data_IF_778338209590
#
_entry.id   IF_778338209590
#
_cell.length_a   1.000
_cell.length_b   1.000
_cell.length_c   1.000
_cell.angle_alpha   90.00
_cell.angle_beta   90.00
_cell.angle_gamma   90.00
#
_symmetry.space_group_name_H-M   'P 1'
#
loop_
_entity.id
_entity.type
_entity.pdbx_description
1 polymer ?
#
# COMPACT_ATOMS: atom_id res chain seq x y z
N UNK A 1 50.19 -89.00 11.57
CA UNK A 1 49.21 -88.46 10.78
C UNK A 1 48.11 -87.43 10.98
N UNK A 2 47.75 -86.55 10.05
CA UNK A 2 46.98 -85.92 9.54
C UNK A 2 46.60 -84.47 10.96
N UNK A 3 47.38 -83.14 10.80
CA UNK A 3 46.90 -82.31 9.88
C UNK A 3 45.90 -81.43 10.39
N UNK A 4 47.01 -79.76 10.68
CA UNK A 4 46.22 -78.69 11.32
C UNK A 4 45.32 -77.87 10.57
N UNK A 5 44.45 -77.39 10.27
CA UNK A 5 43.97 -76.61 9.01
C UNK A 5 43.37 -75.57 9.57
N UNK A 6 44.28 -73.94 9.24
CA UNK A 6 44.30 -72.86 9.67
C UNK A 6 43.06 -72.33 8.53
N UNK A 7 41.81 -71.93 9.52
CA UNK A 7 40.65 -71.23 8.56
C UNK A 7 40.44 -69.77 9.89
N UNK A 8 41.55 -68.45 8.83
CA UNK A 8 41.46 -67.29 10.12
C UNK A 8 42.02 -66.29 9.73
N UNK A 9 41.63 -65.97 8.19
CA UNK A 9 41.84 -64.80 7.44
C UNK A 9 40.79 -64.17 6.93
N UNK A 10 39.42 -64.79 6.47
CA UNK A 10 38.57 -63.89 6.11
C UNK A 10 37.87 -63.19 6.67
N UNK A 11 37.66 -62.96 7.90
CA UNK A 11 36.49 -62.58 9.02
C UNK A 11 36.32 -61.01 9.84
N UNK A 12 38.27 -60.36 9.22
CA UNK A 12 38.41 -59.06 9.70
C UNK A 12 37.88 -58.13 8.90
N UNK A 13 38.36 -58.37 7.41
CA UNK A 13 37.86 -57.78 6.65
C UNK A 13 36.13 -57.17 6.40
N UNK A 14 35.57 -58.25 6.66
CA UNK A 14 34.03 -57.61 6.52
C UNK A 14 33.56 -56.91 7.46
N UNK A 15 34.23 -56.78 8.76
CA UNK A 15 33.54 -55.75 9.96
C UNK A 15 33.79 -54.41 9.25
N UNK A 16 35.51 -53.87 8.67
CA UNK A 16 35.10 -52.64 8.23
C UNK A 16 34.04 -52.34 6.64
N UNK A 17 33.89 -53.45 6.08
CA UNK A 17 32.72 -52.91 4.77
C UNK A 17 31.69 -52.82 5.42
N UNK A 18 31.31 -53.86 6.32
CA UNK A 18 29.64 -53.73 7.15
C UNK A 18 29.90 -52.23 7.97
N UNK A 19 30.87 -51.79 8.73
CA UNK A 19 30.95 -50.77 9.43
C UNK A 19 30.82 -49.06 7.77
N UNK A 20 31.41 -49.31 7.74
CA UNK A 20 31.06 -48.01 6.14
C UNK A 20 29.87 -48.22 5.80
N UNK A 21 29.54 -49.43 5.09
CA UNK A 21 27.72 -49.26 4.62
C UNK A 21 26.94 -48.91 5.38
N UNK A 22 26.83 -49.29 7.00
CA UNK A 22 25.78 -49.08 8.07
C UNK A 22 26.01 -47.26 8.20
N UNK A 23 27.16 -46.86 8.32
CA UNK A 23 27.14 -45.10 8.81
C UNK A 23 26.66 -44.50 7.46
N UNK A 24 27.32 -45.21 6.27
CA UNK A 24 26.56 -44.27 4.89
C UNK A 24 25.04 -44.47 4.83
N UNK A 25 24.44 -45.83 5.41
CA UNK A 25 22.90 -45.96 5.24
C UNK A 25 22.40 -44.79 6.52
N UNK A 26 22.72 -44.32 7.19
CA UNK A 26 22.20 -43.50 8.49
C UNK A 26 22.19 -42.75 7.95
N UNK A 27 23.89 -41.59 7.74
CA UNK A 27 23.99 -40.67 7.03
C UNK A 27 22.48 -40.16 5.76
N UNK A 28 22.59 -41.27 5.36
CA UNK A 28 21.62 -41.32 3.69
C UNK A 28 20.33 -41.34 4.41
N UNK A 29 19.54 -41.95 5.29
CA UNK A 29 18.48 -41.80 6.15
C UNK A 29 18.44 -40.80 6.83
N UNK A 30 19.22 -40.20 7.34
CA UNK A 30 19.18 -38.45 8.17
C UNK A 30 19.04 -37.34 7.40
N UNK A 31 19.93 -37.86 5.99
CA UNK A 31 19.51 -36.58 5.41
C UNK A 31 18.19 -36.90 4.16
N UNK A 32 17.56 -37.83 3.92
CA UNK A 32 16.27 -38.03 3.22
C UNK A 32 15.63 -37.63 4.39
N UNK A 33 15.32 -37.92 5.87
CA UNK A 33 14.60 -37.40 6.64
C UNK A 33 14.73 -35.81 6.65
N UNK A 34 15.75 -35.18 6.92
CA UNK A 34 15.94 -33.80 6.60
C UNK A 34 15.45 -32.62 5.21
N UNK A 35 15.77 -33.36 4.43
CA UNK A 35 15.39 -33.35 2.39
C UNK A 35 13.63 -33.46 2.97
N UNK A 36 13.05 -33.91 3.59
CA UNK A 36 11.61 -34.11 3.38
C UNK A 36 11.22 -33.48 4.17
N UNK A 37 11.67 -32.99 5.38
CA UNK A 37 10.84 -31.96 6.42
C UNK A 37 10.93 -30.74 5.94
N UNK A 38 12.16 -30.05 5.46
CA UNK A 38 12.23 -29.28 5.48
C UNK A 38 11.50 -28.56 3.47
N UNK A 39 11.07 -29.73 2.97
CA UNK A 39 9.90 -29.48 1.89
C UNK A 39 8.66 -29.36 2.44
N UNK A 40 8.14 -29.05 3.48
CA UNK A 40 6.76 -29.32 3.97
C UNK A 40 6.46 -28.04 2.70
N UNK A 41 5.15 -28.77 2.61
CA UNK A 41 4.60 -27.83 1.44
C UNK A 41 3.94 -27.10 2.03
N UNK A 42 4.10 -25.38 1.54
CA UNK A 42 3.60 -24.79 1.96
C UNK A 42 2.31 -24.89 1.03
N UNK A 43 1.82 -25.65 1.98
CA UNK A 43 -0.17 -25.41 1.32
C UNK A 43 -0.56 -24.29 1.78
N UNK A 44 -0.91 -23.63 0.01
CA UNK A 44 -1.86 -22.15 -0.02
C UNK A 44 -2.68 -22.37 0.91
N UNK A 45 -3.05 -21.99 2.01
CA UNK A 45 -3.95 -21.84 2.50
C UNK A 45 -5.20 -21.42 1.35
N UNK A 46 -6.45 -22.21 1.37
CA UNK A 46 -6.66 -21.22 -0.07
C UNK A 46 -7.32 -20.61 0.03
N UNK A 47 -7.45 -19.43 -0.75
CA UNK A 47 -8.04 -18.03 -0.48
C UNK A 47 -9.57 -18.26 -0.79
N UNK A 48 -10.18 -17.51 0.47
CA UNK A 48 -11.20 -17.92 1.19
C UNK A 48 -12.37 -17.68 -0.01
N UNK A 49 -13.00 -18.93 -0.45
CA UNK A 49 -13.91 -18.66 -1.74
C UNK A 49 -14.85 -17.80 -0.87
N UNK A 50 -15.34 -16.62 -1.25
CA UNK A 50 -16.44 -15.86 -1.00
C UNK A 50 -17.62 -16.31 -1.92
N UNK A 51 -19.11 -16.97 -1.13
CA UNK A 51 -20.05 -16.47 -2.38
C UNK A 51 -19.70 -15.72 -2.88
N UNK A 52 -20.34 -15.78 -4.24
CA UNK A 52 -20.81 -14.45 -4.75
C UNK A 52 -22.55 -14.23 -4.54
N UNK A 53 -22.23 -13.54 -3.18
CA UNK A 53 -23.23 -13.16 -2.70
C UNK A 53 -23.91 -12.08 -4.07
N UNK A 54 -24.77 -11.97 -4.68
CA UNK A 54 -25.18 -11.34 -6.08
C UNK A 54 -25.73 -10.12 -5.27
N UNK A 55 -24.85 -9.17 -4.80
CA UNK A 55 -24.87 -7.62 -4.15
C UNK A 55 -26.54 -7.11 -4.66
N UNK A 56 -27.52 -7.06 -3.94
CA UNK A 56 -28.70 -6.21 -3.80
C UNK A 56 -28.18 -5.53 -3.89
N UNK A 57 -27.66 -4.44 -4.55
CA UNK A 57 -27.11 -3.21 -4.21
C UNK A 57 -28.21 -2.10 -3.64
N UNK A 58 -28.58 -1.63 -2.71
CA UNK A 58 -29.49 -1.32 -1.87
C UNK A 58 -29.70 0.05 -2.96
N UNK A 59 -31.17 -0.20 -3.80
CA UNK A 59 -31.59 1.67 -4.15
C UNK A 59 -31.09 2.22 -3.37
N UNK A 60 -29.99 3.41 -4.38
CA UNK A 60 -29.11 4.51 -4.19
C UNK A 60 -29.94 5.37 -2.71
N UNK A 61 -29.19 5.93 -1.71
CA UNK A 61 -29.81 6.98 -1.38
C UNK A 61 -30.37 7.73 -2.08
N UNK A 62 -31.55 8.85 -1.88
CA UNK A 62 -31.94 9.51 -2.62
C UNK A 62 -31.16 10.08 -2.23
N UNK A 63 -30.84 10.82 -3.58
CA UNK A 63 -29.77 12.11 -3.57
C UNK A 63 -29.71 12.81 -2.61
N UNK A 64 -28.81 13.32 -2.12
CA UNK A 64 -28.49 14.29 -1.04
C UNK A 64 -29.32 15.42 -1.77
N UNK A 65 -29.75 16.58 -0.53
CA UNK A 65 -30.68 17.57 -0.98
C UNK A 65 -29.38 18.33 -1.75
N UNK A 66 -29.55 19.09 -2.92
CA UNK A 66 -28.59 20.00 -3.77
C UNK A 66 -27.92 21.28 -2.89
N UNK A 67 -26.85 21.15 -2.40
CA UNK A 67 -25.97 21.88 -1.50
C UNK A 67 -27.33 23.39 -1.60
N UNK A 68 -27.27 23.38 -0.31
CA UNK A 68 -27.69 25.09 -0.35
C UNK A 68 -26.69 26.24 -0.45
N UNK A 69 -25.45 25.86 -0.98
CA UNK A 69 -24.70 26.78 -1.70
C UNK A 69 -23.60 26.26 -2.60
N UNK A 70 -23.74 26.25 -3.75
CA UNK A 70 -22.82 25.92 -4.69
C UNK A 70 -21.61 26.72 -5.39
N UNK A 71 -20.63 26.05 -4.95
CA UNK A 71 -19.12 27.39 -5.63
C UNK A 71 -19.11 26.90 -7.39
N UNK A 72 -19.05 27.62 -7.59
CA UNK A 72 -18.53 27.84 -9.20
C UNK A 72 -17.14 27.52 -9.29
N UNK A 73 -16.76 27.31 -10.77
CA UNK A 73 -15.44 27.20 -11.11
C UNK A 73 -14.61 28.80 -10.95
N UNK A 74 -13.50 29.11 -10.18
CA UNK A 74 -12.98 30.49 -10.18
C UNK A 74 -11.59 30.85 -10.73
N UNK A 75 -11.64 29.54 -11.72
CA UNK A 75 -10.11 29.81 -12.96
C UNK A 75 -11.26 29.10 -14.25
N UNK A 76 -12.37 29.56 -14.50
CA UNK A 76 -12.84 28.31 -15.98
C UNK A 76 -12.02 27.99 -16.74
N UNK A 77 -12.09 26.53 -16.75
CA UNK A 77 -11.80 25.71 -17.64
C UNK A 77 -10.08 25.09 -17.02
N UNK A 78 -10.08 25.26 -16.02
CA UNK A 78 -8.80 25.23 -15.41
C UNK A 78 -8.88 23.98 -14.30
N UNK A 79 -8.08 22.98 -14.54
CA UNK A 79 -7.95 21.70 -13.27
C UNK A 79 -7.91 22.13 -11.82
N UNK A 80 -7.92 21.52 -10.38
CA UNK A 80 -7.38 21.42 -9.59
C UNK A 80 -5.83 20.75 -10.10
N UNK A 81 -4.76 21.58 -9.59
CA UNK A 81 -3.62 20.47 -9.78
C UNK A 81 -2.75 19.93 -8.13
N UNK A 82 -3.53 21.03 -6.54
CA UNK A 82 -3.10 20.30 -5.89
C UNK A 82 -4.58 20.45 -4.98
N UNK A 83 -4.96 19.39 -4.23
CA UNK A 83 -6.23 19.66 -3.43
C UNK A 83 -6.07 19.80 -2.19
N UNK A 84 -7.02 20.13 -1.55
CA UNK A 84 -6.93 20.61 0.13
C UNK A 84 -6.65 19.38 0.70
N UNK A 85 -5.79 19.59 1.65
CA UNK A 85 -5.46 18.06 2.77
C UNK A 85 -3.88 18.30 2.88
N UNK A 86 -3.76 16.84 3.47
CA UNK A 86 -2.48 16.59 4.19
C UNK A 86 -1.66 16.24 3.09
N UNK A 87 -0.58 17.21 3.02
CA UNK A 87 0.84 16.98 1.88
C UNK A 87 1.76 16.34 2.44
N UNK A 88 1.98 15.28 2.27
CA UNK A 88 3.36 14.21 2.77
C UNK A 88 4.44 14.48 2.08
N UNK A 89 5.51 14.86 1.99
CA UNK A 89 6.62 15.09 1.55
C UNK A 89 7.61 13.86 2.27
N UNK A 90 8.40 13.46 1.12
CA UNK A 90 9.19 11.96 1.74
C UNK A 90 10.20 12.13 3.02
N UNK A 91 10.55 13.49 2.95
CA UNK A 91 11.71 13.86 4.37
C UNK A 91 10.67 14.94 5.86
N UNK A 92 9.81 14.91 5.27
CA UNK A 92 8.52 15.38 6.75
C UNK A 92 7.69 14.39 6.91
N UNK A 93 7.95 14.17 8.87
CA UNK A 93 7.61 13.21 9.63
C UNK A 93 6.12 13.64 9.54
N UNK A 94 4.97 14.96 9.79
CA UNK A 94 3.53 14.96 10.17
C UNK A 94 3.16 15.87 8.97
N UNK A 95 3.66 16.29 7.79
CA UNK A 95 2.84 16.44 6.28
C UNK A 95 2.72 17.98 6.57
N UNK A 96 2.06 18.96 5.79
CA UNK A 96 1.57 20.35 5.97
C UNK A 96 0.40 20.12 5.77
N UNK A 97 -0.70 20.42 6.17
CA UNK A 97 -2.16 20.83 5.76
C UNK A 97 -2.29 21.83 4.71
N UNK A 98 -2.77 21.85 3.50
CA UNK A 98 -3.07 22.44 2.84
C UNK A 98 -4.53 23.12 2.81
N UNK A 99 -4.60 24.02 3.27
CA UNK A 99 -5.45 24.92 3.57
C UNK A 99 -6.22 25.61 2.28
N UNK A 100 -6.00 24.91 1.10
CA UNK A 100 -7.13 25.57 -0.34
C UNK A 100 -6.86 24.48 -1.05
N UNK A 101 -7.09 24.84 -2.29
CA UNK A 101 -7.03 24.06 -3.81
C UNK A 101 -6.43 25.08 -4.76
N UNK A 102 -4.77 23.99 -5.54
CA UNK A 102 -3.99 24.76 -6.17
C UNK A 102 -4.80 24.92 -7.49
N UNK A 103 -4.95 25.97 -8.51
CA UNK A 103 -5.28 25.35 -9.79
C UNK A 103 -4.33 26.38 -11.02
N UNK A 104 -3.14 25.41 -11.47
CA UNK A 104 -2.75 25.63 -12.56
C UNK A 104 -3.13 26.26 -13.69
N UNK A 105 -3.23 27.77 -13.84
CA UNK A 105 -3.21 28.00 -15.17
C UNK A 105 -2.49 29.68 -15.78
N UNK A 106 -2.18 29.67 -16.79
CA UNK A 106 -1.11 31.19 -17.23
C UNK A 106 -1.49 32.22 -16.60
N UNK A 107 -0.60 33.07 -16.65
CA UNK A 107 -0.53 34.49 -15.82
C UNK A 107 -1.50 35.60 -16.50
N UNK A 108 -2.31 36.06 -15.98
CA UNK A 108 -3.02 37.15 -16.38
C UNK A 108 -4.66 36.43 -16.45
N UNK A 109 -5.13 35.05 -16.44
CA UNK A 109 -6.19 34.24 -16.58
C UNK A 109 -6.92 34.93 -15.72
N UNK A 110 -8.17 35.76 -16.04
CA UNK A 110 -8.91 36.02 -14.91
C UNK A 110 -9.83 34.63 -14.17
N UNK A 111 -9.60 35.79 -12.58
CA UNK A 111 -10.37 34.83 -11.35
C UNK A 111 -11.79 35.25 -11.38
N UNK A 112 -12.48 34.17 -10.71
CA UNK A 112 -13.62 34.35 -10.39
C UNK A 112 -14.55 34.40 -9.56
N UNK A 113 -15.48 35.80 -8.74
CA UNK A 113 -15.40 35.08 -7.23
C UNK A 113 -16.48 33.27 -7.60
N UNK A 114 -16.30 32.67 -6.89
CA UNK A 114 -16.85 31.38 -6.33
C UNK A 114 -18.74 31.60 -6.20
N UNK A 115 -19.25 32.52 -5.82
CA UNK A 115 -20.40 32.98 -5.78
C UNK A 115 -20.18 34.27 -5.52
N UNK A 116 -22.10 34.66 -5.35
CA UNK A 116 -21.90 36.05 -4.65
C UNK A 116 -21.83 36.40 -2.90
N UNK A 117 -21.12 37.56 -3.48
CA UNK A 117 -20.81 38.25 -2.27
C UNK A 117 -20.42 39.52 -1.94
N UNK A 118 -19.75 39.93 -0.78
CA UNK A 118 -18.89 41.28 -0.74
C UNK A 118 -17.26 41.12 -0.56
N UNK A 119 -16.67 41.27 -1.05
CA UNK A 119 -15.16 41.72 -0.46
C UNK A 119 -14.47 42.51 0.40
N UNK A 120 -14.02 41.91 1.55
CA UNK A 120 -14.34 41.81 3.12
C UNK A 120 -12.55 42.44 3.30
N UNK A 121 -11.45 41.77 2.77
CA UNK A 121 -9.99 42.19 2.62
C UNK A 121 -9.48 42.27 1.28
N UNK A 122 -8.18 43.38 1.01
CA UNK A 122 -7.50 42.99 -0.25
C UNK A 122 -6.38 43.08 0.09
N UNK A 123 -5.19 43.01 0.03
CA UNK A 123 -3.78 43.25 0.36
C UNK A 123 -2.59 42.18 -0.49
N UNK A 124 -1.75 42.54 0.19
CA UNK A 124 -0.73 41.68 0.15
C UNK A 124 0.04 41.39 1.13
N UNK A 125 0.24 39.69 1.31
CA UNK A 125 1.11 39.23 1.59
C UNK A 125 2.22 38.60 1.43
N UNK A 126 3.45 38.39 2.59
CA UNK A 126 4.49 37.72 2.25
C UNK A 126 4.60 36.33 1.74
N UNK A 127 3.71 35.53 2.28
CA UNK A 127 3.06 34.17 2.06
C UNK A 127 2.03 33.92 1.07
N UNK A 128 1.33 34.66 0.51
CA UNK A 128 0.14 34.65 -0.19
C UNK A 128 0.16 35.00 -1.72
N UNK A 129 1.13 36.42 -1.61
CA UNK A 129 0.96 37.13 -2.65
C UNK A 129 -0.38 38.31 -2.32
N UNK A 130 -0.64 38.80 -4.00
CA UNK A 130 -1.66 39.70 -3.48
C UNK A 130 -2.79 38.73 -3.08
N UNK A 131 -3.98 39.19 -2.55
CA UNK A 131 -4.95 38.11 -2.19
C UNK A 131 -6.31 39.29 -2.10
N UNK A 132 -7.68 38.88 -2.85
CA UNK A 132 -8.64 39.43 -1.65
C UNK A 132 -9.96 38.26 -1.25
N UNK A 133 -10.25 38.76 -0.01
CA UNK A 133 -11.39 38.06 0.58
C UNK A 133 -12.46 38.25 0.23
N UNK A 134 -13.48 36.90 0.42
CA UNK A 134 -14.59 37.82 -0.52
C UNK A 134 -15.94 37.07 0.82
N UNK A 135 -16.58 37.38 1.32
CA UNK A 135 -17.60 36.93 2.07
C UNK A 135 -19.26 36.55 1.56
N UNK A 136 -19.53 35.56 1.69
CA UNK A 136 -20.54 34.63 1.11
C UNK A 136 -21.79 34.96 2.06
N UNK A 137 -22.90 34.01 1.16
CA UNK A 137 -23.89 33.81 2.76
C UNK A 137 -24.26 32.79 3.77
N UNK A 138 -24.40 32.62 4.75
CA UNK A 138 -24.73 31.59 5.65
C UNK A 138 -22.95 31.75 6.44
N UNK A 139 -22.57 32.91 6.25
CA UNK A 139 -20.77 33.16 7.17
C UNK A 139 -19.74 32.79 6.42
N UNK A 140 -19.92 31.87 5.29
CA UNK A 140 -18.57 31.39 3.82
C UNK A 140 -18.12 32.33 3.57
N UNK A 141 -16.69 32.31 3.66
CA UNK A 141 -15.56 32.67 2.67
C UNK A 141 -14.55 32.34 1.98
N UNK A 142 -14.43 32.88 0.81
CA UNK A 142 -13.26 32.46 -0.18
C UNK A 142 -12.44 33.59 0.25
N UNK A 143 -11.27 32.71 -0.20
CA UNK A 143 -9.77 33.69 -0.14
C UNK A 143 -9.29 33.52 -1.58
N UNK A 144 -8.96 34.79 -2.48
CA UNK A 144 -7.87 34.27 -3.74
C UNK A 144 -6.49 34.46 -3.68
#
# INVERSE_FOLDING_TARGET
MNSVTLAGAGRLRHLWVEGVLATALTLSVVTATYATTALSPYIAKPAPTYAAVEAQVPAAPPAPPPPEFAFGEPVPGHNVNSPFGLRRMPWERHGRLHEGVDIAAPSGKPVVAVADGVITKTGRSTSYGRYVEVRHSEGLVSFY
#
